data_IF_780621408165
#
_entry.id   IF_780621408165
#
_cell.length_a   1.000
_cell.length_b   1.000
_cell.length_c   1.000
_cell.angle_alpha   90.00
_cell.angle_beta   90.00
_cell.angle_gamma   90.00
#
_symmetry.space_group_name_H-M   'P 1'
#
loop_
_entity.id
_entity.type
_entity.pdbx_description
1 polymer ?
#
# COMPACT_ATOMS: atom_id res chain seq x y z
N UNK A 1 -11.92 -9.51 -23.87
CA UNK A 1 -11.14 -8.89 -23.56
C UNK A 1 -11.23 -8.78 -22.12
N UNK A 2 -9.70 -9.12 -20.90
CA UNK A 2 -10.18 -8.67 -19.99
C UNK A 2 -9.70 -7.34 -19.55
N UNK A 3 -9.96 -6.30 -19.08
CA UNK A 3 -9.65 -4.50 -19.04
C UNK A 3 -8.48 -4.49 -17.84
N UNK A 4 -8.18 -3.26 -17.87
CA UNK A 4 -7.01 -2.57 -16.85
C UNK A 4 -7.77 -3.12 -15.65
N UNK A 5 -8.82 -1.94 -15.60
CA UNK A 5 -9.62 -2.06 -14.47
C UNK A 5 -10.20 -3.33 -13.49
N UNK A 6 -10.17 -4.65 -14.91
CA UNK A 6 -10.96 -5.72 -14.39
C UNK A 6 -9.34 -6.80 -13.43
N UNK A 7 -8.11 -6.61 -13.81
CA UNK A 7 -7.15 -6.99 -13.57
C UNK A 7 -6.99 -5.98 -12.23
N UNK A 8 -6.97 -5.02 -11.63
CA UNK A 8 -7.19 -3.97 -10.65
C UNK A 8 -8.60 -5.02 -9.60
N UNK A 9 -9.23 -5.29 -10.14
CA UNK A 9 -10.23 -5.50 -9.57
C UNK A 9 -9.89 -7.26 -8.50
N UNK A 10 -9.82 -7.63 -9.89
CA UNK A 10 -9.19 -8.72 -9.46
C UNK A 10 -8.45 -8.98 -8.41
N UNK A 11 -7.06 -7.84 -8.28
CA UNK A 11 -6.17 -8.34 -7.40
C UNK A 11 -6.52 -7.72 -6.32
N UNK A 12 -7.33 -7.07 -6.08
CA UNK A 12 -7.94 -6.29 -5.08
C UNK A 12 -8.64 -7.61 -4.05
N UNK A 13 -9.69 -8.26 -4.76
CA UNK A 13 -10.45 -9.26 -4.36
C UNK A 13 -9.40 -10.47 -3.79
N UNK A 14 -8.63 -10.85 -4.56
CA UNK A 14 -7.76 -11.94 -3.78
C UNK A 14 -6.65 -11.12 -2.52
N UNK A 15 -6.36 -10.10 -2.62
CA UNK A 15 -5.73 -9.40 -1.53
C UNK A 15 -6.86 -8.93 0.02
N UNK A 16 -8.20 -8.82 -0.46
CA UNK A 16 -9.37 -9.37 0.53
C UNK A 16 -9.41 -10.58 1.31
N UNK A 17 -9.06 -11.49 0.36
CA UNK A 17 -9.53 -13.07 0.55
C UNK A 17 -8.30 -13.11 1.64
N UNK A 18 -6.85 -12.98 0.99
CA UNK A 18 -5.89 -12.99 1.60
C UNK A 18 -6.08 -12.69 3.07
N UNK A 19 -6.54 -11.51 3.24
CA UNK A 19 -5.94 -10.67 4.61
C UNK A 19 -7.46 -11.44 5.66
N UNK A 20 -8.49 -11.98 5.11
CA UNK A 20 -9.29 -12.40 6.04
C UNK A 20 -9.16 -13.96 6.01
N UNK A 21 -8.50 -14.33 4.94
CA UNK A 21 -7.65 -15.97 5.37
C UNK A 21 -6.53 -16.29 6.60
N UNK A 22 -6.06 -14.73 6.31
CA UNK A 22 -4.34 -15.03 7.20
C UNK A 22 -4.82 -14.30 8.37
N UNK A 23 -4.96 -15.23 9.71
CA UNK A 23 -4.95 -15.17 10.85
C UNK A 23 -3.94 -13.49 11.17
N UNK A 24 -2.50 -13.73 11.14
CA UNK A 24 -1.70 -13.06 11.27
C UNK A 24 -2.13 -11.37 10.52
N UNK A 25 -2.38 -11.11 9.66
CA UNK A 25 -3.27 -10.15 8.94
C UNK A 25 -4.39 -9.72 9.92
N UNK A 26 -4.88 -10.24 10.65
CA UNK A 26 -5.91 -9.48 11.60
C UNK A 26 -7.29 -9.84 10.64
N UNK A 27 -7.38 -10.60 10.02
CA UNK A 27 -8.36 -10.32 8.99
C UNK A 27 -8.96 -9.19 8.22
N UNK A 28 -8.52 -8.29 8.02
CA UNK A 28 -8.33 -7.25 7.73
C UNK A 28 -7.30 -6.33 6.40
N UNK A 29 -7.84 -5.84 5.37
CA UNK A 29 -6.67 -4.76 4.49
C UNK A 29 -6.26 -3.83 5.57
N UNK A 30 -6.83 -3.23 6.24
CA UNK A 30 -6.43 -1.70 6.96
C UNK A 30 -5.27 -1.99 7.85
N UNK A 31 -4.21 -1.52 7.47
CA UNK A 31 -2.85 -1.64 8.48
C UNK A 31 -1.63 -2.63 7.88
N UNK A 32 -2.42 -3.36 6.81
CA UNK A 32 -1.71 -4.34 6.68
C UNK A 32 -0.75 -4.36 5.28
N UNK A 33 -0.02 -3.25 4.77
CA UNK A 33 -0.27 -2.91 3.55
C UNK A 33 1.42 -3.20 3.27
N UNK A 34 2.68 -3.92 3.92
CA UNK A 34 3.60 -4.55 4.17
C UNK A 34 3.42 -6.13 3.53
N UNK A 35 2.72 -6.65 4.72
CA UNK A 35 2.01 -8.36 4.01
C UNK A 35 1.26 -8.16 2.74
N UNK A 36 0.54 -7.90 2.71
CA UNK A 36 -0.76 -8.24 1.54
C UNK A 36 -0.29 -7.13 0.46
N UNK A 37 1.09 -5.99 0.38
CA UNK A 37 1.42 -5.93 -0.98
C UNK A 37 2.70 -6.65 -1.66
N UNK A 38 3.14 -7.33 -0.20
CA UNK A 38 4.35 -8.84 -0.25
C UNK A 38 3.71 -9.37 -0.90
N UNK A 39 3.11 -10.11 -0.84
CA UNK A 39 1.78 -11.19 -1.03
C UNK A 39 1.78 -11.31 -2.30
N UNK A 40 1.28 -9.74 -2.74
CA UNK A 40 0.41 -9.97 -3.83
C UNK A 40 1.67 -9.41 -5.07
N UNK A 41 2.94 -8.97 -4.87
CA UNK A 41 3.30 -8.76 -5.71
C UNK A 41 3.53 -9.88 -6.92
N UNK A 42 3.63 -11.05 -6.76
CA UNK A 42 3.75 -11.66 -8.14
C UNK A 42 2.34 -11.96 -8.72
N UNK A 43 1.54 -11.97 -7.99
CA UNK A 43 0.15 -11.58 -9.08
C UNK A 43 0.21 -10.79 -9.62
N UNK A 44 0.68 -9.57 -8.79
CA UNK A 44 0.45 -8.06 -9.84
C UNK A 44 1.13 -8.26 -10.95
N UNK A 45 2.43 -8.89 -10.86
CA UNK A 45 3.32 -9.43 -12.08
C UNK A 45 2.89 -9.63 -13.01
N UNK A 46 2.33 -11.34 -12.75
CA UNK A 46 1.63 -11.87 -13.89
C UNK A 46 0.53 -10.93 -14.08
N UNK A 47 -0.55 -10.15 -13.46
CA UNK A 47 -1.74 -9.86 -14.03
C UNK A 47 -1.17 -8.51 -15.27
N UNK A 48 -0.39 -7.55 -14.81
CA UNK A 48 -0.18 -6.11 -14.83
C UNK A 48 1.20 -5.83 -15.68
N UNK A 49 2.47 -6.63 -15.07
CA UNK A 49 3.94 -6.57 -15.88
C UNK A 49 4.85 -7.09 -15.02
N UNK A 50 6.16 -7.77 -15.57
CA UNK A 50 7.14 -7.92 -14.68
C UNK A 50 7.88 -7.22 -14.05
N UNK A 51 7.75 -5.77 -14.57
CA UNK A 51 8.30 -4.55 -13.91
C UNK A 51 7.68 -3.90 -12.56
N UNK A 52 6.57 -4.47 -11.91
CA UNK A 52 5.96 -4.16 -10.91
C UNK A 52 6.95 -4.37 -9.53
N UNK A 53 7.05 -3.65 -9.14
CA UNK A 53 7.95 -3.87 -7.75
C UNK A 53 7.29 -2.89 -6.38
N UNK A 54 7.82 -3.97 -5.24
CA UNK A 54 6.93 -3.44 -3.95
C UNK A 54 8.20 -2.15 -3.96
N UNK A 55 6.81 -1.59 -3.27
CA UNK A 55 7.24 0.25 -2.44
C UNK A 55 7.32 0.37 -1.81
N UNK A 56 7.96 1.25 -0.88
CA UNK A 56 8.00 1.57 0.24
C UNK A 56 7.98 3.33 0.25
N UNK A 57 7.22 3.98 1.45
CA UNK A 57 7.09 5.28 1.42
C UNK A 57 6.23 6.24 1.85
N UNK A 58 5.67 6.97 1.43
CA UNK A 58 4.92 7.67 2.40
C UNK A 58 3.38 7.97 1.45
N UNK A 59 2.32 8.89 2.19
CA UNK A 59 1.50 9.60 0.67
C UNK A 59 1.06 10.86 1.59
N UNK A 60 1.17 11.79 0.37
CA UNK A 60 0.68 13.13 0.31
C UNK A 60 -0.70 13.03 0.30
N UNK A 61 -1.27 13.75 1.63
CA UNK A 61 -2.77 14.22 0.87
C UNK A 61 -3.49 15.29 2.26
N UNK A 62 -4.31 15.89 1.68
CA UNK A 62 -4.57 17.55 2.12
C UNK A 62 -3.32 17.56 2.56
N UNK A 63 -2.59 17.92 2.18
CA UNK A 63 -1.54 18.49 2.39
C UNK A 63 -0.54 17.91 3.79
N UNK A 64 -0.92 17.26 4.37
CA UNK A 64 0.28 16.48 4.80
C UNK A 64 0.61 14.76 4.44
N UNK A 65 1.66 14.98 4.80
CA UNK A 65 2.67 13.54 4.64
C UNK A 65 2.13 12.41 5.80
N UNK A 66 1.55 11.45 5.42
CA UNK A 66 1.00 10.78 6.25
C UNK A 66 2.23 9.19 6.28
N UNK A 67 2.40 8.96 7.45
CA UNK A 67 3.14 7.53 7.87
C UNK A 67 4.88 7.98 7.15
N UNK A 68 5.33 9.02 7.36
CA UNK A 68 6.14 10.22 6.69
C UNK A 68 7.64 9.33 7.43
N UNK A 69 8.81 9.45 7.06
CA UNK A 69 10.01 8.63 7.38
C UNK A 69 11.26 9.41 6.87
N UNK A 70 12.54 9.70 7.36
CA UNK A 70 13.50 10.28 6.85
C UNK A 70 14.49 9.45 6.24
N UNK A 71 15.54 9.92 5.86
CA UNK A 71 16.74 9.06 5.48
C UNK A 71 17.56 9.14 6.52
N UNK A 72 17.24 9.53 8.35
CA UNK A 72 17.83 9.02 8.75
C UNK A 72 17.30 7.74 10.09
N UNK A 73 16.31 7.90 9.78
CA UNK A 73 14.68 6.78 10.34
C UNK A 73 15.37 5.13 9.32
N UNK A 74 15.71 5.46 7.96
CA UNK A 74 16.08 4.28 7.21
C UNK A 74 17.60 3.58 8.16
N UNK A 75 18.36 4.57 8.01
CA UNK A 75 19.87 4.46 8.81
C UNK A 75 19.74 3.55 9.98
N UNK A 76 18.74 4.27 11.17
CA UNK A 76 18.67 3.60 12.35
C UNK A 76 17.89 2.15 11.78
N UNK A 77 16.74 1.71 11.12
CA UNK A 77 16.25 0.72 10.96
C UNK A 77 17.40 -0.33 10.56
N UNK A 78 17.94 -0.09 9.56
CA UNK A 78 19.03 -0.86 8.61
C UNK A 78 20.12 -1.19 9.83
N UNK A 79 20.44 -0.67 10.37
CA UNK A 79 21.13 -0.90 11.63
C UNK A 79 20.75 -1.39 13.15
N UNK A 80 19.59 -2.05 13.08
CA UNK A 80 18.60 -2.70 13.76
C UNK A 80 18.06 -2.18 15.05
N UNK A 81 17.07 -0.74 14.76
CA UNK A 81 16.87 -0.33 15.71
C UNK A 81 15.47 -0.39 15.20
N UNK A 82 14.73 -0.86 16.40
CA UNK A 82 13.31 -1.44 16.40
C UNK A 82 12.82 -0.32 15.85
N UNK A 83 11.33 -0.27 14.53
CA UNK A 83 10.77 0.63 13.61
C UNK A 83 9.47 0.23 14.42
N UNK A 84 9.21 1.81 14.69
CA UNK A 84 7.55 2.16 14.90
C UNK A 84 6.20 1.55 14.09
N UNK A 85 5.41 0.33 14.10
CA UNK A 85 4.61 -0.36 13.56
C UNK A 85 4.08 0.94 12.54
N UNK A 86 3.87 1.81 12.57
CA UNK A 86 3.11 3.13 12.05
C UNK A 86 3.74 4.10 11.23
N UNK A 87 4.99 3.58 10.66
CA UNK A 87 6.05 5.01 10.48
C UNK A 87 5.89 4.74 8.77
N UNK A 88 5.63 3.75 7.93
CA UNK A 88 5.83 3.86 6.50
C UNK A 88 4.28 2.97 6.12
N UNK A 89 4.37 3.29 4.59
CA UNK A 89 3.29 2.40 3.56
C UNK A 89 3.99 2.08 3.13
N UNK A 90 3.47 0.52 1.93
CA UNK A 90 3.51 -0.10 1.40
C UNK A 90 2.60 -0.41 0.41
N UNK A 91 3.18 -0.46 -1.02
CA UNK A 91 2.08 -0.18 -2.32
C UNK A 91 2.63 -1.17 -3.18
N UNK A 92 2.31 -1.51 -4.63
CA UNK A 92 3.06 -2.17 -5.54
C UNK A 92 3.09 -1.20 -7.11
N UNK A 93 3.86 -0.84 -7.38
CA UNK A 93 3.81 0.20 -8.95
C UNK A 93 5.38 -0.15 -10.04
N UNK A 94 4.37 0.05 -11.09
CA UNK A 94 5.36 0.22 -12.08
C UNK A 94 5.67 1.92 -12.60
N UNK A 95 5.88 2.24 -13.89
CA UNK A 95 5.81 3.92 -14.60
C UNK A 95 4.69 3.68 -14.81
N UNK A 96 3.70 2.95 -15.56
CA UNK A 96 1.99 3.05 -15.87
C UNK A 96 1.14 2.44 -14.81
N UNK A 97 1.71 2.00 -13.82
CA UNK A 97 0.47 1.53 -12.92
C UNK A 97 0.87 1.86 -11.26
N UNK A 98 -0.05 2.18 -10.84
CA UNK A 98 -0.18 2.44 -9.05
C UNK A 98 -0.84 1.34 -8.80
N UNK A 99 -0.81 0.34 -7.76
CA UNK A 99 -1.52 -0.60 -7.19
C UNK A 99 -1.42 -0.41 -5.55
N UNK A 100 -2.53 0.19 -5.46
CA UNK A 100 -2.20 0.10 -3.62
C UNK A 100 -3.62 -0.63 -3.10
N UNK A 101 -3.68 -1.87 -2.89
CA UNK A 101 -4.90 -2.68 -1.78
C UNK A 101 -5.09 -2.28 -0.88
N UNK A 102 -4.68 -1.50 0.05
CA UNK A 102 -5.00 -1.26 1.24
C UNK A 102 -5.35 0.37 1.87
N UNK A 103 -4.41 1.16 1.35
CA UNK A 103 -5.01 2.52 1.24
C UNK A 103 -6.12 3.01 1.85
N UNK A 104 -7.61 2.70 0.86
CA UNK A 104 -8.73 3.21 1.27
C UNK A 104 -9.46 2.69 2.33
N UNK A 105 -9.00 1.32 2.64
CA UNK A 105 -9.46 0.38 3.80
C UNK A 105 -8.77 1.22 4.82
N UNK A 106 -7.54 1.92 4.88
CA UNK A 106 -7.09 2.29 6.15
C UNK A 106 -7.73 3.34 6.29
N UNK A 107 -8.01 4.29 5.35
CA UNK A 107 -8.53 5.75 5.36
C UNK A 107 -9.83 5.61 5.94
N UNK A 108 -11.00 5.00 5.57
CA UNK A 108 -12.31 4.55 6.41
C UNK A 108 -11.99 4.38 7.63
N UNK A 109 -10.67 3.45 7.88
CA UNK A 109 -10.68 2.99 9.41
C UNK A 109 -10.39 4.27 10.29
N UNK A 110 -9.14 4.79 9.56
CA UNK A 110 -9.01 6.13 10.38
C UNK A 110 -10.24 7.28 10.50
N UNK A 111 -10.79 7.22 9.79
CA UNK A 111 -12.41 7.78 9.26
C UNK A 111 -13.31 7.49 10.34
N UNK A 112 -13.46 6.25 10.85
CA UNK A 112 -14.31 5.49 11.94
C UNK A 112 -13.98 5.74 13.05
N UNK A 113 -12.04 5.78 13.50
CA UNK A 113 -12.15 6.51 14.81
C UNK A 113 -11.86 7.75 15.07
N UNK A 114 -11.75 8.52 13.86
CA UNK A 114 -11.72 9.73 14.76
C UNK A 114 -12.82 10.95 14.02
N UNK A 115 -13.98 9.62 13.62
CA UNK A 115 -15.85 10.57 13.19
C UNK A 115 -15.25 11.41 11.87
N UNK A 116 -14.30 11.32 11.25
CA UNK A 116 -14.21 12.49 10.24
C UNK A 116 -14.37 11.68 8.70
N UNK A 117 -14.38 12.29 7.47
CA UNK A 117 -14.69 11.99 6.13
C UNK A 117 -13.38 12.24 5.86
N UNK A 118 -12.16 11.52 5.10
CA UNK A 118 -11.35 12.09 4.53
C UNK A 118 -11.53 11.22 3.36
N UNK A 119 -12.15 10.00 2.60
CA UNK A 119 -12.28 10.16 1.00
C UNK A 119 -13.51 9.07 1.14
N UNK A 120 -14.41 9.95 -0.42
CA UNK A 120 -15.74 9.33 -0.40
C UNK A 120 -15.62 7.77 -0.26
N UNK A 121 -17.15 6.79 -0.27
CA UNK A 121 -17.24 5.61 -0.27
C UNK A 121 -17.61 4.95 -1.52
N UNK A 122 -16.70 3.59 -1.39
CA UNK A 122 -17.08 3.10 -2.36
C UNK A 122 -15.91 2.88 -3.06
N UNK A 123 -14.67 2.95 -2.33
CA UNK A 123 -13.52 3.24 -3.14
C UNK A 123 -12.55 1.39 -2.74
N UNK A 124 -12.60 0.61 -3.33
CA UNK A 124 -11.82 -0.39 -2.91
C UNK A 124 -10.55 -0.55 -2.62
N UNK A 125 -9.67 0.33 -3.67
CA UNK A 125 -8.05 0.13 -3.86
C UNK A 125 -8.28 1.79 -4.69
N UNK A 126 -6.63 2.11 -4.71
CA UNK A 126 -6.10 3.17 -4.91
C UNK A 126 -5.17 2.77 -6.19
N UNK A 127 -6.02 3.16 -7.26
CA UNK A 127 -4.52 3.08 -8.78
C UNK A 127 -4.69 4.85 -9.04
N UNK A 128 -3.60 5.46 -10.09
CA UNK A 128 -3.32 6.33 -11.08
C UNK A 128 -4.35 6.91 -11.18
N UNK A 129 -5.74 6.90 -11.52
CA UNK A 129 -6.52 7.33 -11.76
C UNK A 129 -7.46 8.26 -10.49
N UNK A 130 -7.80 6.75 -9.83
CA UNK A 130 -8.22 7.16 -8.03
C UNK A 130 -7.42 8.22 -7.22
N UNK A 131 -5.89 7.77 -7.06
CA UNK A 131 -5.02 8.43 -6.06
C UNK A 131 -5.11 9.70 -6.98
N UNK A 132 -4.89 10.26 -7.94
CA UNK A 132 -5.26 11.83 -9.45
C UNK A 132 -6.61 12.37 -8.70
N UNK A 133 -7.79 11.82 -8.98
CA UNK A 133 -8.99 12.22 -8.59
C UNK A 133 -9.31 12.86 -6.60
N UNK A 134 -8.36 11.91 -6.44
CA UNK A 134 -8.40 12.39 -4.44
C UNK A 134 -7.17 13.35 -4.51
N UNK A 135 -6.37 13.94 -5.14
CA UNK A 135 -5.19 14.39 -5.19
C UNK A 135 -4.64 14.09 -3.97
N UNK A 136 -4.20 12.80 -4.10
CA UNK A 136 -3.38 11.60 -3.26
C UNK A 136 -2.00 11.60 -3.85
N UNK A 137 -0.50 11.71 -3.43
CA UNK A 137 0.35 11.42 -4.12
C UNK A 137 1.44 10.08 -3.18
N UNK A 138 1.58 9.46 -3.91
CA UNK A 138 2.32 8.15 -3.21
C UNK A 138 4.12 8.70 -3.71
N UNK A 139 4.79 8.57 -2.71
CA UNK A 139 6.23 9.43 -2.33
C UNK A 139 6.85 7.92 -2.04
N UNK A 140 7.41 7.04 -3.59
CA UNK A 140 8.09 6.62 -3.33
C UNK A 140 9.62 6.87 -2.78
N UNK A 141 10.01 5.84 -1.58
CA UNK A 141 11.54 5.96 -1.60
C UNK A 141 12.79 5.27 -1.36
N UNK A 142 12.22 3.51 -1.14
CA UNK A 142 12.27 2.33 -1.63
C UNK A 142 11.60 1.62 -2.56
N UNK A 143 11.90 0.86 -3.50
CA UNK A 143 11.47 -0.28 -3.90
C UNK A 143 12.56 -1.87 -4.34
N UNK A 144 11.70 -2.19 -4.72
CA UNK A 144 12.25 -4.00 -4.74
C UNK A 144 11.91 -5.00 -4.08
N UNK A 145 12.49 -5.92 -4.49
CA UNK A 145 11.70 -7.67 -3.99
C UNK A 145 12.04 -7.70 -2.52
N UNK A 146 12.89 -7.39 -2.41
CA UNK A 146 13.66 -7.64 -0.56
C UNK A 146 13.69 -6.26 0.42
N UNK A 147 13.05 -5.48 -0.58
CA UNK A 147 13.10 -4.41 0.18
C UNK A 147 12.37 -3.93 1.90
N UNK A 148 11.36 -5.41 2.06
CA UNK A 148 11.19 -5.27 3.22
C UNK A 148 11.70 -5.85 4.24
N UNK A 149 12.95 -7.12 4.00
CA UNK A 149 14.01 -7.74 4.92
C UNK A 149 14.91 -6.43 4.75
N UNK A 150 15.49 -5.98 3.69
CA UNK A 150 16.30 -4.63 4.06
C UNK A 150 16.05 -3.68 5.22
N UNK A 151 14.61 -3.72 5.42
CA UNK A 151 14.26 -2.71 6.71
C UNK A 151 14.05 -3.45 7.61
N UNK A 152 14.32 -4.60 7.73
CA UNK A 152 14.10 -6.05 8.93
C UNK A 152 12.46 -6.19 9.45
N UNK A 153 11.69 -6.25 8.22
CA UNK A 153 10.42 -6.38 8.54
C UNK A 153 10.30 -8.04 8.75
#
# INVERSE_FOLDING_TARGET
>A
MTTVADKYKALYLQAKSLAENTPQVGRKLAGNCTTVSYSMLNSAREALGKDIELCVGWIEYKGERKWYFSDDDIKKWKSGVVRPTNMVHCWLQSDDHLIDLTLASTLYEIERIQNVSLIPLGIDYMDNSVARKLSIRHKKRLSGDNILFDLNF
#
